data_IF_003748184475
#
_entry.id   IF_003748184475
#
_cell.length_a   1.000
_cell.length_b   1.000
_cell.length_c   1.000
_cell.angle_alpha   90.00
_cell.angle_beta   90.00
_cell.angle_gamma   90.00
#
_symmetry.space_group_name_H-M   'P 1'
#
loop_
_entity.id
_entity.type
_entity.pdbx_description
1 polymer ?
#
# COMPACT_ATOMS: atom_id res chain seq x y z
N UNK A 1 8.08 -15.19 10.79
CA UNK A 1 7.31 -15.38 9.96
C UNK A 1 5.98 -14.60 9.94
N UNK A 2 4.77 -14.48 10.80
CA UNK A 2 3.72 -13.50 10.23
C UNK A 2 3.84 -11.94 9.40
N UNK A 3 4.91 -11.08 10.36
CA UNK A 3 5.64 -10.11 9.18
C UNK A 3 5.75 -10.61 8.13
N UNK A 4 6.73 -11.10 7.83
CA UNK A 4 7.16 -11.72 6.24
C UNK A 4 6.09 -11.81 5.28
N UNK A 5 5.32 -12.61 5.91
CA UNK A 5 3.68 -12.68 4.94
C UNK A 5 3.39 -11.43 4.90
N UNK A 6 2.89 -10.98 5.75
CA UNK A 6 2.40 -9.25 5.58
C UNK A 6 2.81 -8.60 4.73
N UNK A 7 4.47 -8.15 4.59
CA UNK A 7 5.00 -7.92 3.79
C UNK A 7 5.20 -8.16 2.39
N UNK A 8 5.19 -9.20 2.02
CA UNK A 8 5.31 -10.11 1.14
C UNK A 8 4.10 -10.36 0.63
N UNK A 9 2.72 -10.57 0.71
CA UNK A 9 1.42 -9.88 0.33
C UNK A 9 1.79 -8.75 -0.20
N UNK A 10 1.54 -7.78 0.72
CA UNK A 10 1.45 -6.23 0.50
C UNK A 10 2.43 -5.97 -0.47
N UNK A 11 3.54 -6.26 -0.55
CA UNK A 11 4.47 -5.94 -2.55
C UNK A 11 3.90 -6.50 -3.46
N UNK A 12 3.30 -7.90 -3.16
CA UNK A 12 2.75 -8.07 -4.69
C UNK A 12 1.05 -7.35 -4.42
N UNK A 13 0.48 -6.63 -3.62
CA UNK A 13 -0.66 -6.00 -3.61
C UNK A 13 -0.47 -4.87 -4.65
N UNK A 14 0.81 -4.39 -4.08
CA UNK A 14 1.07 -2.93 -5.01
C UNK A 14 1.81 -3.16 -6.15
N UNK A 15 2.08 -4.41 -6.22
CA UNK A 15 2.10 -4.67 -7.62
C UNK A 15 0.90 -4.72 -8.57
N UNK A 16 0.14 -5.55 -8.04
CA UNK A 16 -1.37 -4.96 -9.08
C UNK A 16 -1.94 -3.86 -8.84
N UNK A 17 -1.57 -2.86 -7.86
CA UNK A 17 -2.43 -1.44 -7.29
C UNK A 17 -1.75 -0.78 -8.59
N UNK A 18 -0.16 -0.57 -8.68
CA UNK A 18 0.60 -0.26 -9.49
C UNK A 18 0.16 -0.23 -10.93
N UNK A 19 -0.29 -1.72 -11.80
CA UNK A 19 -0.77 -1.96 -12.89
C UNK A 19 -2.16 -1.07 -13.41
N UNK A 20 -3.09 -1.30 -11.84
CA UNK A 20 -4.25 -0.88 -12.48
C UNK A 20 -4.72 0.77 -12.43
N UNK A 21 -3.62 0.82 -11.03
CA UNK A 21 -3.76 3.11 -10.93
C UNK A 21 -3.18 3.61 -12.18
N UNK A 22 -2.02 3.25 -13.01
CA UNK A 22 -1.56 3.40 -14.12
C UNK A 22 -2.49 3.59 -15.42
N UNK A 23 -2.95 2.13 -15.55
CA UNK A 23 -4.48 2.33 -16.43
C UNK A 23 -5.50 2.99 -16.29
N UNK A 24 -5.91 2.68 -14.87
CA UNK A 24 -6.64 3.95 -14.85
C UNK A 24 -6.95 5.47 -15.02
N UNK A 25 -5.52 5.88 -15.35
CA UNK A 25 -4.48 6.98 -16.40
C UNK A 25 -4.88 6.91 -17.26
N UNK A 26 -5.44 6.11 -18.12
CA UNK A 26 -4.99 6.03 -19.35
C UNK A 26 -4.14 5.41 -20.12
N UNK A 27 -3.24 5.38 -19.43
CA UNK A 27 -2.25 3.86 -20.38
C UNK A 27 -1.87 2.56 -20.33
N UNK A 28 -1.16 1.56 -20.88
CA UNK A 28 -1.56 0.71 -20.90
C UNK A 28 -0.83 -0.14 -19.44
N UNK A 29 -1.66 -1.23 -18.72
CA UNK A 29 -1.18 -1.79 -17.72
C UNK A 29 0.88 -2.12 -16.93
N UNK A 30 1.27 -1.14 -16.52
CA UNK A 30 2.57 -1.32 -16.30
C UNK A 30 2.52 -1.69 -14.51
N UNK A 31 3.45 -2.43 -14.51
CA UNK A 31 4.32 -2.30 -13.06
C UNK A 31 5.53 -2.34 -12.89
N UNK A 32 6.05 -2.87 -11.56
CA UNK A 32 7.36 -3.27 -11.12
C UNK A 32 7.52 -4.61 -11.15
N UNK A 33 8.32 -5.76 -11.19
CA UNK A 33 8.33 -6.87 -11.03
C UNK A 33 9.15 -7.14 -9.49
N UNK A 34 8.43 -7.90 -8.83
CA UNK A 34 9.42 -8.32 -7.75
C UNK A 34 10.12 -9.57 -7.95
N UNK A 35 10.94 -9.64 -7.38
CA UNK A 35 12.06 -11.21 -7.41
C UNK A 35 11.68 -12.21 -6.94
N UNK A 36 11.05 -13.46 -7.46
CA UNK A 36 11.04 -14.49 -6.59
C UNK A 36 12.22 -15.50 -6.42
N UNK A 37 13.40 -14.91 -7.11
CA UNK A 37 15.05 -15.54 -6.82
C UNK A 37 14.90 -15.88 -4.97
N UNK A 38 15.52 -17.01 -4.38
CA UNK A 38 16.21 -17.50 -3.47
C UNK A 38 17.52 -17.15 -3.56
N UNK A 39 18.21 -16.28 -2.74
CA UNK A 39 19.23 -16.26 -2.45
C UNK A 39 19.72 -16.88 -1.62
N UNK A 40 19.35 -18.07 -1.40
CA UNK A 40 19.30 -19.34 -0.37
C UNK A 40 20.94 -19.31 0.72
N UNK A 41 20.91 -18.83 1.91
CA UNK A 41 22.15 -19.42 2.37
C UNK A 41 21.72 -21.36 3.11
N UNK A 42 20.44 -21.45 2.58
CA UNK A 42 20.25 -23.35 2.32
C UNK A 42 19.41 -23.75 1.56
N UNK A 43 19.85 -24.97 0.79
CA UNK A 43 19.02 -25.89 0.17
C UNK A 43 18.28 -27.10 0.70
N UNK A 44 16.59 -26.01 0.60
CA UNK A 44 15.38 -26.84 0.90
C UNK A 44 14.17 -26.44 0.25
N UNK A 45 13.98 -26.87 -0.19
CA UNK A 45 12.47 -27.52 -0.68
C UNK A 45 11.44 -25.63 -1.40
N UNK A 46 11.00 -26.29 -3.02
CA UNK A 46 9.94 -25.49 -3.53
C UNK A 46 10.64 -23.84 -4.39
N UNK A 47 10.94 -24.30 -5.34
CA UNK A 47 11.47 -23.39 -6.49
C UNK A 47 9.74 -22.61 -7.21
N UNK A 48 8.62 -23.22 -6.15
CA UNK A 48 7.26 -22.96 -6.65
C UNK A 48 6.88 -21.34 -6.41
N UNK A 49 7.19 -20.49 -7.08
CA UNK A 49 6.94 -18.91 -7.38
C UNK A 49 5.20 -18.39 -6.59
N UNK A 50 5.23 -18.28 -5.38
CA UNK A 50 4.11 -17.80 -5.24
C UNK A 50 3.17 -16.64 -6.01
N UNK A 51 2.01 -16.82 -6.62
CA UNK A 51 1.38 -15.95 -7.39
C UNK A 51 1.05 -14.84 -6.39
N UNK A 52 0.61 -14.87 -4.92
CA UNK A 52 0.01 -14.31 -4.05
C UNK A 52 1.14 -13.59 -3.28
N UNK A 53 2.54 -14.13 -3.00
CA UNK A 53 3.46 -13.79 -2.11
C UNK A 53 4.81 -13.37 -2.63
N UNK A 54 5.46 -12.46 -2.52
CA UNK A 54 7.01 -12.20 -2.51
C UNK A 54 7.70 -12.92 -1.09
N UNK A 55 8.53 -13.12 -1.50
CA UNK A 55 9.37 -13.65 -0.89
C UNK A 55 10.05 -12.76 0.40
N UNK A 56 10.02 -12.78 1.53
CA UNK A 56 10.93 -11.41 2.17
C UNK A 56 12.02 -12.50 2.85
N UNK A 57 12.98 -11.01 2.76
CA UNK A 57 15.05 -12.26 3.22
C UNK A 57 14.80 -11.42 4.71
N UNK A 58 15.58 -12.28 5.30
CA UNK A 58 15.41 -11.71 6.89
C UNK A 58 16.94 -11.18 6.74
N UNK A 59 17.38 -9.93 7.00
CA UNK A 59 18.92 -9.29 7.36
C UNK A 59 19.24 -8.94 8.39
N UNK A 60 20.39 -9.71 9.10
CA UNK A 60 20.57 -9.12 9.90
C UNK A 60 22.07 -8.06 9.89
N UNK A 61 21.33 -6.85 10.36
CA UNK A 61 21.85 -5.50 10.08
C UNK A 61 23.25 -5.32 11.01
N UNK A 62 24.40 -4.90 10.45
CA UNK A 62 25.59 -4.47 11.55
C UNK A 62 25.75 -3.31 12.26
N UNK A 63 24.60 -2.49 11.59
CA UNK A 63 23.93 -1.49 12.31
C UNK A 63 23.64 -1.58 14.00
N UNK A 64 24.11 -0.89 14.67
CA UNK A 64 23.78 -1.24 16.31
C UNK A 64 22.16 -0.90 16.23
N UNK A 65 21.58 -1.70 17.41
CA UNK A 65 20.39 -1.20 17.88
C UNK A 65 19.93 0.13 18.43
N UNK A 66 21.19 0.73 19.21
CA UNK A 66 21.51 2.25 19.77
C UNK A 66 21.31 3.29 18.53
N UNK A 67 21.90 3.08 17.16
CA UNK A 67 22.49 3.54 15.98
C UNK A 67 20.57 3.36 15.51
N UNK A 68 19.90 2.33 15.73
CA UNK A 68 18.60 2.25 14.78
C UNK A 68 17.77 3.11 15.14
N UNK A 69 17.70 2.95 16.45
CA UNK A 69 16.35 3.61 17.72
C UNK A 69 17.06 5.66 18.01
N UNK A 70 18.19 5.87 17.56
CA UNK A 70 18.30 7.43 17.79
C UNK A 70 18.94 8.09 16.65
N UNK A 71 19.69 7.48 15.99
CA UNK A 71 19.90 8.07 14.74
C UNK A 71 18.95 8.79 13.73
N UNK A 72 19.71 9.98 12.93
CA UNK A 72 18.93 10.40 12.03
C UNK A 72 18.41 9.48 10.92
N UNK A 73 16.91 9.55 10.35
CA UNK A 73 16.59 8.58 9.34
C UNK A 73 17.65 8.40 8.09
N UNK A 74 17.96 9.48 7.35
CA UNK A 74 19.08 9.78 6.29
C UNK A 74 20.52 9.34 6.89
N UNK A 75 20.90 9.30 8.03
CA UNK A 75 22.48 8.66 8.61
C UNK A 75 21.97 6.89 8.59
N UNK A 76 20.57 6.85 9.25
CA UNK A 76 20.67 5.02 9.20
C UNK A 76 20.37 4.70 7.71
N UNK A 77 19.54 5.41 6.64
CA UNK A 77 19.57 4.88 5.35
C UNK A 77 20.82 4.76 4.60
N UNK A 78 21.76 6.00 4.74
CA UNK A 78 23.62 5.69 4.33
C UNK A 78 23.65 4.07 5.06
N UNK A 79 24.40 4.39 6.39
CA UNK A 79 24.83 2.82 6.97
C UNK A 79 23.78 1.89 6.08
N UNK A 80 22.44 1.83 5.75
CA UNK A 80 22.23 0.33 5.63
C UNK A 80 22.15 0.29 3.97
N UNK A 81 22.22 0.97 3.13
CA UNK A 81 22.50 1.45 1.82
C UNK A 81 24.07 0.97 1.85
N UNK A 82 25.07 1.65 1.96
CA UNK A 82 26.26 0.47 1.92
C UNK A 82 26.57 -0.84 2.32
N UNK A 83 25.42 -1.05 3.77
CA UNK A 83 25.69 -2.42 3.95
C UNK A 83 25.21 -3.24 2.80
N UNK A 84 23.45 -2.79 2.41
CA UNK A 84 23.51 -3.64 1.58
C UNK A 84 24.35 -4.15 0.36
N UNK A 85 24.59 -2.97 -0.60
CA UNK A 85 26.20 -2.88 -1.37
C UNK A 85 26.96 -3.79 -1.20
N UNK A 86 27.43 -3.67 -0.22
CA UNK A 86 29.05 -4.72 0.17
C UNK A 86 28.53 -6.28 0.31
N UNK A 87 27.11 -6.57 0.82
CA UNK A 87 26.96 -8.02 1.15
C UNK A 87 26.26 -8.22 0.11
N UNK A 88 25.49 -7.64 -0.99
CA UNK A 88 24.85 -7.97 -2.02
C UNK A 88 25.15 -7.36 -3.18
N UNK A 89 26.78 -7.18 -3.72
CA UNK A 89 27.23 -6.44 -4.55
C UNK A 89 26.86 -6.78 -6.10
N UNK A 90 26.09 -7.90 -6.40
CA UNK A 90 26.07 -8.38 -7.46
C UNK A 90 24.67 -8.06 -7.71
N UNK A 91 23.54 -8.10 -6.76
CA UNK A 91 21.94 -7.86 -7.33
C UNK A 91 21.93 -6.09 -6.97
N UNK A 92 22.65 -5.65 -6.10
CA UNK A 92 22.47 -4.37 -5.56
C UNK A 92 21.99 -3.52 -6.58
N UNK A 93 23.41 -3.12 -8.08
CA UNK A 93 23.10 -2.43 -9.29
C UNK A 93 21.72 -2.57 -10.02
N UNK A 94 21.38 -4.01 -9.36
CA UNK A 94 20.24 -4.18 -10.71
C UNK A 94 18.79 -4.66 -10.15
N UNK A 95 19.01 -3.83 -8.79
CA UNK A 95 17.12 -4.27 -7.92
C UNK A 95 17.52 -3.43 -7.39
N UNK A 96 16.17 -2.60 -7.17
CA UNK A 96 15.40 -1.74 -6.13
C UNK A 96 15.01 -2.97 -4.92
N UNK A 97 15.12 -1.92 -3.47
CA UNK A 97 14.94 -2.77 -2.58
C UNK A 97 14.41 -1.79 -1.85
N UNK A 98 13.27 -2.69 -0.55
CA UNK A 98 12.13 -2.16 0.42
C UNK A 98 12.65 -2.56 1.48
N UNK A 99 13.15 -2.15 2.44
CA UNK A 99 13.60 -2.87 3.75
C UNK A 99 12.37 -2.22 4.87
N UNK A 100 12.32 -3.04 5.28
CA UNK A 100 11.21 -2.95 6.88
C UNK A 100 12.05 -3.05 7.97
N UNK A 101 12.24 -2.19 9.28
CA UNK A 101 13.20 -2.17 10.52
C UNK A 101 12.10 -3.13 11.38
N UNK A 102 12.60 -4.28 12.02
CA UNK A 102 12.13 -5.02 13.01
C UNK A 102 11.92 -4.55 14.45
N UNK A 103 12.98 -3.51 14.55
CA UNK A 103 13.18 -2.73 15.72
C UNK A 103 11.94 -1.10 15.90
N UNK A 104 11.36 -0.98 15.22
CA UNK A 104 10.35 0.25 15.61
C UNK A 104 9.47 0.06 16.59
N UNK A 105 9.63 1.22 17.82
CA UNK A 105 8.77 1.04 18.94
C UNK A 105 7.89 2.33 19.42
N UNK A 106 7.37 1.93 19.57
CA UNK A 106 6.38 3.51 20.51
C UNK A 106 6.41 3.64 21.78
N UNK A 107 6.54 4.59 22.28
CA UNK A 107 6.72 4.59 24.01
C UNK A 107 5.78 5.91 24.43
N UNK A 108 4.56 5.40 24.66
CA UNK A 108 3.41 5.90 24.76
C UNK A 108 3.90 7.12 26.40
N UNK A 109 4.08 8.30 26.78
CA UNK A 109 4.35 8.44 28.27
C UNK A 109 2.87 8.59 29.10
N UNK A 110 3.49 7.89 30.39
CA UNK A 110 2.25 7.67 31.56
C UNK A 110 1.83 8.97 31.49
N UNK A 111 2.38 9.92 31.42
CA UNK A 111 1.94 11.46 32.08
C UNK A 111 1.06 12.36 31.05
N UNK A 112 1.02 11.53 29.60
CA UNK A 112 0.56 12.85 28.72
C UNK A 112 -1.04 12.62 28.65
N UNK A 113 -2.08 13.07 29.27
CA UNK A 113 -3.12 13.19 29.37
C UNK A 113 -4.22 13.90 28.04
N UNK A 114 -3.44 14.04 27.42
CA UNK A 114 -3.94 14.40 26.41
C UNK A 114 -4.19 13.19 25.09
N UNK A 115 -5.67 13.17 24.90
CA UNK A 115 -5.79 12.13 23.80
C UNK A 115 -6.14 12.51 22.40
N UNK A 116 -6.04 13.86 21.70
CA UNK A 116 -5.38 14.64 20.49
C UNK A 116 -3.42 14.36 20.35
N UNK A 117 -3.20 14.20 20.02
CA UNK A 117 -1.39 14.04 19.81
C UNK A 117 -2.04 14.47 18.23
N UNK A 118 -0.84 15.30 17.84
CA UNK A 118 -0.40 15.74 16.62
C UNK A 118 0.81 14.59 16.14
N UNK A 119 1.11 14.96 15.30
CA UNK A 119 1.78 13.76 14.43
C UNK A 119 3.40 14.34 14.86
N UNK A 120 3.86 15.43 14.79
CA UNK A 120 4.79 15.68 15.36
C UNK A 120 5.15 14.94 16.53
N UNK A 121 4.16 15.22 17.78
CA UNK A 121 4.04 14.25 19.30
C UNK A 121 4.27 13.28 18.97
N UNK A 122 3.34 12.38 17.85
CA UNK A 122 3.22 10.91 17.91
C UNK A 122 4.72 10.16 17.36
N UNK A 123 5.55 11.35 16.59
CA UNK A 123 6.76 10.95 16.11
C UNK A 123 7.97 10.69 17.34
N UNK A 124 7.49 11.55 18.43
CA UNK A 124 8.69 12.00 19.47
C UNK A 124 8.72 11.05 20.30
N UNK A 125 7.50 10.01 20.31
CA UNK A 125 7.12 8.87 21.04
C UNK A 125 7.21 7.37 20.22
N UNK A 126 8.09 7.61 19.34
CA UNK A 126 8.28 6.65 18.15
C UNK A 126 9.47 6.33 18.20
N UNK A 127 10.47 5.28 17.97
CA UNK A 127 12.10 4.98 17.60
C UNK A 127 11.70 3.82 16.28
N UNK A 128 13.05 4.17 15.76
CA UNK A 128 12.91 3.34 14.56
C UNK A 128 11.36 3.77 13.36
N UNK A 129 10.89 4.20 13.52
CA UNK A 129 10.21 4.80 12.92
C UNK A 129 10.43 5.78 11.66
N UNK A 130 10.97 4.36 10.07
CA UNK A 130 11.16 5.30 9.00
C UNK A 130 9.95 5.42 8.01
N UNK A 131 10.00 6.43 6.99
CA UNK A 131 9.50 6.70 5.90
C UNK A 131 10.69 7.13 4.35
N UNK A 132 11.31 6.94 3.88
CA UNK A 132 12.54 7.09 3.31
C UNK A 132 12.51 6.44 2.38
N UNK A 133 12.44 6.96 1.01
CA UNK A 133 13.09 6.39 0.21
C UNK A 133 13.87 7.64 -0.97
N UNK A 134 14.93 6.67 -1.46
CA UNK A 134 15.88 7.48 -2.43
C UNK A 134 16.87 6.35 -2.99
N UNK A 135 17.97 6.81 -3.81
CA UNK A 135 18.73 5.80 -4.63
C UNK A 135 18.35 4.60 -4.74
N UNK A 136 17.26 3.69 -4.86
CA UNK A 136 16.64 2.84 -5.10
C UNK A 136 16.86 1.84 -3.47
N UNK A 137 16.60 2.40 -3.01
CA UNK A 137 16.23 2.06 -0.99
C UNK A 137 14.97 2.71 -0.59
N UNK A 138 14.19 2.08 -0.39
CA UNK A 138 13.03 2.58 0.55
C UNK A 138 13.25 1.89 1.54
N UNK A 139 13.24 2.88 2.86
CA UNK A 139 13.49 2.35 4.09
C UNK A 139 12.32 2.49 4.91
N UNK A 140 11.80 1.46 5.98
CA UNK A 140 10.07 1.30 6.00
C UNK A 140 10.36 1.26 7.70
N UNK A 141 9.60 2.04 8.80
CA UNK A 141 9.11 1.27 10.13
C UNK A 141 7.65 0.23 10.04
N UNK A 142 7.91 -0.59 11.11
CA UNK A 142 6.39 -1.10 11.25
C UNK A 142 5.48 -0.89 11.82
N UNK A 143 5.64 0.22 12.30
CA UNK A 143 4.66 1.37 12.96
C UNK A 143 3.00 0.32 12.60
N UNK A 144 2.32 0.70 11.39
CA UNK A 144 1.41 -0.05 11.27
C UNK A 144 1.31 -1.79 10.45
N UNK A 145 2.50 -2.05 10.48
CA UNK A 145 2.06 -3.73 10.07
C UNK A 145 1.53 -4.64 11.16
N UNK A 146 0.89 -4.37 12.06
CA UNK A 146 -0.01 -4.76 13.15
C UNK A 146 -1.09 -5.33 12.31
N UNK A 147 -1.94 -4.15 11.57
CA UNK A 147 -3.36 -3.98 10.45
C UNK A 147 -2.95 -4.86 9.21
N UNK A 148 -2.00 -5.25 9.18
CA UNK A 148 -1.69 -5.71 7.21
C UNK A 148 -2.26 -7.20 7.61
N UNK A 149 -2.75 -7.32 6.05
CA UNK A 149 -3.19 -8.68 5.97
C UNK A 149 -2.28 -9.40 6.11
N UNK A 150 -2.42 -11.07 5.86
CA UNK A 150 -1.24 -11.65 5.77
C UNK A 150 -1.41 -12.39 4.26
N UNK A 151 -2.59 -12.14 3.83
CA UNK A 151 -2.88 -13.28 2.43
C UNK A 151 -4.38 -12.65 2.15
N UNK A 152 -5.11 -12.68 0.90
CA UNK A 152 -6.12 -12.64 0.67
C UNK A 152 -7.27 -12.89 1.17
N UNK A 153 -7.67 -14.04 2.04
CA UNK A 153 -8.55 -14.04 2.69
C UNK A 153 -8.83 -13.18 3.85
N UNK A 154 -7.08 -12.44 4.24
CA UNK A 154 -7.48 -11.86 5.59
C UNK A 154 -7.70 -10.22 4.86
N UNK A 155 -7.78 -10.05 3.70
CA UNK A 155 -7.28 -8.83 3.01
C UNK A 155 -8.72 -7.69 3.24
N UNK A 156 -10.06 -8.83 3.35
CA UNK A 156 -11.49 -8.87 3.38
C UNK A 156 -11.77 -7.77 4.78
N UNK A 157 -10.52 -8.45 5.79
CA UNK A 157 -10.87 -8.77 6.89
C UNK A 157 -10.54 -7.69 7.73
N UNK A 158 -8.50 -7.10 7.13
CA UNK A 158 -7.94 -6.28 7.40
C UNK A 158 -8.92 -4.42 6.74
N UNK A 159 -9.46 -4.47 5.55
CA UNK A 159 -10.39 -3.49 4.76
C UNK A 159 -11.30 -2.52 5.77
N UNK A 160 -12.23 -4.38 6.39
CA UNK A 160 -13.59 -3.91 7.00
C UNK A 160 -13.05 -3.70 8.57
N UNK A 161 -11.76 -3.44 8.99
CA UNK A 161 -11.58 -3.34 10.72
C UNK A 161 -11.80 -2.18 11.24
N UNK A 162 -13.04 -1.51 11.17
CA UNK A 162 -13.38 -0.45 11.63
C UNK A 162 -12.77 -0.13 13.19
N UNK A 163 -12.20 -1.15 13.87
CA UNK A 163 -11.76 -0.72 15.60
C UNK A 163 -11.02 0.24 15.56
N UNK A 164 -10.85 1.23 16.59
CA UNK A 164 -10.20 2.07 16.83
C UNK A 164 -9.14 1.54 17.46
N UNK A 165 -7.88 2.23 16.87
CA UNK A 165 -6.50 2.33 17.66
C UNK A 165 -7.03 2.84 19.07
N UNK A 166 -6.06 2.48 20.22
CA UNK A 166 -5.29 2.89 21.52
C UNK A 166 -4.28 3.40 21.07
N UNK A 167 -4.36 4.81 21.59
CA UNK A 167 -2.98 5.91 21.13
C UNK A 167 -2.22 5.33 22.24
N UNK A 168 -2.58 4.98 23.38
CA UNK A 168 -1.66 4.69 24.49
C UNK A 168 -0.83 3.49 24.37
N UNK A 169 -1.40 2.49 23.36
CA UNK A 169 -0.29 1.10 22.80
C UNK A 169 0.56 1.11 21.93
N UNK A 170 -0.27 1.69 20.77
CA UNK A 170 -0.01 1.90 19.19
C UNK A 170 0.00 3.10 18.98
N UNK A 171 1.30 3.18 18.08
CA UNK A 171 1.39 4.28 17.47
C UNK A 171 0.38 4.61 15.99
N UNK A 172 -0.25 5.67 16.19
CA UNK A 172 -2.31 6.26 15.35
C UNK A 172 -1.62 6.90 14.10
N UNK A 173 -0.56 5.96 13.26
CA UNK A 173 0.12 5.94 11.60
C UNK A 173 -1.31 5.98 10.93
N UNK A 174 -2.18 7.03 10.72
CA UNK A 174 -3.65 6.29 10.46
C UNK A 174 -4.27 7.38 9.63
N UNK A 175 -3.29 9.16 8.93
CA UNK A 175 -3.51 10.42 8.55
C UNK A 175 -4.78 10.52 9.60
N UNK A 176 -4.98 10.65 10.97
CA UNK A 176 -6.13 10.96 11.78
C UNK A 176 -7.31 10.11 11.74
N UNK A 177 -7.27 9.11 11.00
CA UNK A 177 -8.53 8.17 11.10
C UNK A 177 -8.83 7.09 11.62
N UNK A 178 -7.60 6.87 12.61
CA UNK A 178 -7.68 6.48 14.02
C UNK A 178 -8.25 4.46 13.89
N UNK A 179 -8.23 4.74 12.76
CA UNK A 179 -8.46 2.78 12.76
C UNK A 179 -7.69 2.23 12.34
N UNK A 180 -8.01 0.80 12.08
CA UNK A 180 -7.45 -0.79 11.73
C UNK A 180 -7.18 -0.48 9.76
N UNK A 181 -8.18 -0.62 9.90
CA UNK A 181 -8.42 -0.01 8.51
C UNK A 181 -7.50 1.00 7.93
N UNK A 182 -7.26 2.22 8.42
CA UNK A 182 -6.76 3.26 7.97
C UNK A 182 -4.88 3.21 8.20
N UNK A 183 -5.13 2.14 9.34
CA UNK A 183 -3.43 1.77 9.37
C UNK A 183 -3.36 0.77 8.14
N UNK A 184 -3.74 -0.03 7.88
CA UNK A 184 -3.03 -0.40 6.91
C UNK A 184 -3.46 0.23 5.58
N UNK A 185 -3.99 1.11 5.56
CA UNK A 185 -4.07 2.14 4.02
C UNK A 185 -3.04 2.80 4.21
N UNK A 186 -2.79 3.85 4.87
CA UNK A 186 -1.80 4.50 5.58
C UNK A 186 -0.09 3.88 5.45
N UNK A 187 0.02 2.62 5.65
CA UNK A 187 1.29 2.32 5.52
C UNK A 187 1.70 1.39 4.82
N UNK A 188 0.44 0.97 3.73
CA UNK A 188 0.47 0.32 2.60
C UNK A 188 1.00 1.60 1.28
N UNK A 189 0.17 2.62 1.51
CA UNK A 189 0.40 3.65 0.80
C UNK A 189 1.93 4.53 0.95
N UNK A 190 2.28 4.27 2.23
CA UNK A 190 4.07 5.04 2.92
C UNK A 190 4.61 4.10 1.53
N UNK A 191 4.73 2.64 1.74
CA UNK A 191 5.51 2.03 1.28
C UNK A 191 5.74 2.39 -0.57
N UNK A 192 4.24 2.30 -1.11
CA UNK A 192 4.10 3.39 -2.36
C UNK A 192 4.37 4.16 -2.75
N UNK A 193 4.54 5.24 -1.90
CA UNK A 193 5.11 6.37 -1.90
C UNK A 193 7.27 6.43 -2.03
N UNK A 194 7.50 5.75 -0.63
CA UNK A 194 8.84 5.61 -0.79
C UNK A 194 9.22 5.17 -2.17
N UNK A 195 8.59 3.88 -2.54
CA UNK A 195 8.70 3.40 -3.83
C UNK A 195 9.05 4.10 -5.14
N UNK A 196 7.95 5.11 -5.28
CA UNK A 196 8.04 6.16 -6.17
C UNK A 196 9.14 6.75 -6.27
N UNK A 197 9.82 7.20 -5.37
CA UNK A 197 11.11 7.75 -4.91
C UNK A 197 12.56 7.13 -5.59
N UNK A 198 12.23 5.23 -5.10
CA UNK A 198 13.23 4.63 -5.75
C UNK A 198 13.11 4.56 -7.07
N UNK A 199 11.97 5.04 -8.06
CA UNK A 199 11.47 5.24 -9.08
C UNK A 199 11.94 5.97 -9.71
N UNK A 200 12.93 7.09 -9.08
CA UNK A 200 12.90 8.58 -9.33
C UNK A 200 12.23 9.56 -9.52
N UNK A 201 10.38 9.56 -9.29
CA UNK A 201 9.42 10.21 -8.24
C UNK A 201 10.33 11.37 -7.80
N UNK A 202 9.47 12.50 -7.84
CA UNK A 202 9.92 13.77 -6.55
C UNK A 202 8.16 13.84 -6.17
N UNK A 203 8.11 14.68 -4.91
CA UNK A 203 7.02 14.78 -4.53
C UNK A 203 6.43 15.62 -5.60
N UNK A 204 4.78 15.29 -5.62
CA UNK A 204 4.07 16.48 -6.47
C UNK A 204 2.60 17.34 -5.44
N UNK A 205 1.79 17.91 -5.64
CA UNK A 205 0.92 18.77 -4.97
C UNK A 205 0.21 17.98 -4.67
N UNK A 206 -0.59 17.15 -5.04
CA UNK A 206 -1.43 15.87 -5.24
C UNK A 206 -1.17 14.48 -5.40
N UNK A 207 -1.70 13.81 -5.63
CA UNK A 207 -2.16 11.94 -5.93
C UNK A 207 -0.92 10.87 -4.86
N UNK A 208 -0.42 9.97 -4.91
CA UNK A 208 0.58 9.17 -4.44
C UNK A 208 2.00 9.81 -4.11
N UNK A 209 2.48 10.61 -4.56
CA UNK A 209 3.76 11.23 -4.43
C UNK A 209 3.10 12.48 -3.60
N UNK A 210 1.53 12.95 -2.73
CA UNK A 210 1.40 13.82 -2.19
C UNK A 210 0.94 12.69 -0.58
N UNK A 211 0.09 13.23 -0.25
CA UNK A 211 -1.01 12.90 0.66
C UNK A 211 -2.01 12.01 0.12
N UNK A 212 -2.13 11.59 -1.12
CA UNK A 212 -2.89 10.64 -1.65
C UNK A 212 -2.27 9.27 -1.69
N UNK A 213 -1.31 9.14 -1.07
CA UNK A 213 -1.29 7.11 -0.77
C UNK A 213 -1.76 7.51 0.50
N UNK A 214 -2.28 8.02 1.50
CA UNK A 214 -2.98 8.24 2.34
C UNK A 214 -4.66 6.94 2.34
N UNK A 215 -4.86 7.55 1.02
CA UNK A 215 -6.05 6.84 0.24
C UNK A 215 -6.21 5.79 -0.11
N UNK A 216 -4.71 5.12 -0.34
CA UNK A 216 -4.62 3.90 -0.99
C UNK A 216 -5.78 2.39 -1.37
N UNK A 217 -6.54 2.45 0.00
CA UNK A 217 -7.68 2.08 -0.12
C UNK A 217 -8.63 2.28 -0.96
N UNK A 218 -8.84 3.00 -1.66
CA UNK A 218 -10.02 3.76 -2.82
C UNK A 218 -9.25 2.56 -3.83
N UNK A 219 -8.12 2.27 -4.16
CA UNK A 219 -7.67 1.55 -5.04
C UNK A 219 -8.33 -0.22 -5.08
N UNK A 220 -8.49 -0.31 -3.86
CA UNK A 220 -9.02 -2.28 -3.20
C UNK A 220 -10.11 -2.18 -3.24
N UNK A 221 -11.57 -0.74 -2.89
CA UNK A 221 -12.22 -0.88 -2.46
C UNK A 221 -13.24 0.32 -2.19
N UNK A 222 -14.26 0.64 -1.43
CA UNK A 222 -14.90 1.77 -1.15
C UNK A 222 -14.46 1.65 0.42
N UNK A 223 -14.64 2.84 0.83
CA UNK A 223 -14.55 3.05 2.18
C UNK A 223 -15.48 3.08 2.99
N UNK A 224 -14.86 2.05 4.32
CA UNK A 224 -15.76 1.45 5.33
C UNK A 224 -17.04 2.33 5.42
N UNK A 225 -18.05 1.82 6.32
CA UNK A 225 -19.22 2.51 6.38
C UNK A 225 -19.05 3.87 7.59
N UNK A 226 -18.04 3.91 8.53
CA UNK A 226 -17.42 4.78 9.59
C UNK A 226 -16.88 6.37 8.72
N UNK A 227 -16.43 6.16 7.32
CA UNK A 227 -15.33 6.85 7.09
C UNK A 227 -16.32 8.48 6.84
N UNK A 228 -15.65 9.31 7.54
CA UNK A 228 -16.81 10.49 7.56
C UNK A 228 -15.93 11.24 6.15
N UNK A 229 -16.86 11.74 5.10
CA UNK A 229 -15.69 12.93 4.02
C UNK A 229 -15.35 13.57 4.31
N UNK A 230 -13.82 14.47 3.83
CA UNK A 230 -13.73 15.10 4.16
C UNK A 230 -14.34 16.10 3.57
N UNK A 231 -14.88 16.61 2.69
CA UNK A 231 -15.68 17.21 1.74
C UNK A 231 -17.06 17.77 3.01
N UNK A 232 -17.31 16.98 3.84
CA UNK A 232 -19.14 17.38 4.51
C UNK A 232 -19.41 16.55 3.99
N UNK A 233 -19.53 15.47 3.36
CA UNK A 233 -20.56 15.17 2.24
C UNK A 233 -21.45 14.65 3.04
N UNK A 234 -22.82 14.53 3.74
CA UNK A 234 -23.80 13.92 4.94
C UNK A 234 -24.83 13.08 3.60
N UNK A 235 -25.25 12.43 4.05
CA UNK A 235 -26.36 11.19 3.36
C UNK A 235 -27.39 12.04 3.12
N UNK A 236 -27.18 12.19 1.47
CA UNK A 236 -28.45 12.36 1.13
C UNK A 236 -28.97 13.84 0.97
N UNK A 237 -28.06 14.61 0.69
CA UNK A 237 -28.19 16.07 -0.07
C UNK A 237 -28.52 15.55 -1.36
N UNK A 238 -30.03 15.93 -1.80
CA UNK A 238 -30.34 15.55 -3.20
C UNK A 238 -29.66 16.02 -4.51
N UNK A 239 -29.52 15.11 -4.80
CA UNK A 239 -28.66 15.42 -5.97
C UNK A 239 -29.31 16.08 -7.13
N UNK A 240 -28.11 17.54 -7.21
CA UNK A 240 -28.82 18.42 -8.49
C UNK A 240 -27.97 17.81 -9.82
N UNK A 241 -29.08 17.19 -10.39
CA UNK A 241 -29.05 16.91 -12.00
C UNK A 241 -28.19 17.75 -12.58
N UNK A 242 -27.64 18.83 -12.21
CA UNK A 242 -26.94 19.78 -13.39
C UNK A 242 -25.34 19.93 -13.49
N UNK A 243 -24.67 19.00 -12.12
CA UNK A 243 -23.29 18.89 -12.70
C UNK A 243 -23.43 17.77 -13.56
N UNK A 244 -22.94 18.13 -14.67
CA UNK A 244 -22.33 16.65 -15.41
C UNK A 244 -20.88 16.66 -15.29
N UNK A 245 -20.48 16.04 -14.08
CA UNK A 245 -18.85 15.70 -13.78
C UNK A 245 -18.85 14.32 -15.33
N UNK A 246 -17.44 15.20 -15.79
CA UNK A 246 -17.20 14.74 -16.86
C UNK A 246 -16.26 13.33 -16.54
N UNK A 247 -17.50 11.95 -15.82
CA UNK A 247 -17.06 11.01 -15.73
C UNK A 247 -16.15 10.57 -17.03
N UNK A 248 -15.17 10.34 -16.92
CA UNK A 248 -14.07 9.73 -17.68
C UNK A 248 -14.79 9.17 -18.68
N UNK A 249 -14.60 8.90 -19.91
CA UNK A 249 -15.25 8.17 -20.97
C UNK A 249 -14.44 6.80 -21.05
N UNK A 250 -13.97 6.11 -20.65
CA UNK A 250 -13.51 5.02 -20.34
C UNK A 250 -13.64 3.79 -19.53
N UNK A 251 -14.85 2.89 -19.15
CA UNK A 251 -15.01 2.08 -18.81
C UNK A 251 -15.51 1.18 -19.70
N UNK A 252 -15.69 1.67 -21.05
CA UNK A 252 -16.10 0.38 -21.92
C UNK A 252 -15.54 -0.90 -21.55
N UNK A 253 -16.33 -1.91 -20.57
CA UNK A 253 -15.66 -3.26 -20.64
C UNK A 253 -15.51 -3.68 -22.23
N UNK A 254 -14.41 -3.78 -23.11
CA UNK A 254 -13.84 -4.77 -23.95
C UNK A 254 -15.57 -5.95 -24.28
N UNK A 255 -15.26 -6.01 -25.74
CA UNK A 255 -16.44 -6.51 -26.18
C UNK A 255 -15.61 -8.26 -25.47
N UNK A 256 -17.39 -8.74 -25.28
CA UNK A 256 -17.20 -10.22 -24.38
C UNK A 256 -16.61 -11.22 -25.68
N UNK A 257 -15.42 -11.77 -25.23
CA UNK A 257 -14.73 -12.62 -26.15
C UNK A 257 -15.75 -14.20 -25.87
N UNK A 258 -15.53 -14.47 -27.03
CA UNK A 258 -16.88 -15.66 -27.59
C UNK A 258 -15.84 -16.82 -27.01
N UNK A 259 -15.70 -17.31 -25.75
CA UNK A 259 -15.24 -18.18 -24.93
C UNK A 259 -16.34 -18.92 -24.49
N UNK A 260 -16.84 -19.76 -23.97
CA UNK A 260 -17.79 -20.80 -23.89
C UNK A 260 -17.57 -20.58 -21.65
N UNK A 261 -18.25 -19.38 -21.44
CA UNK A 261 -17.93 -20.18 -19.53
C UNK A 261 -18.54 -20.93 -19.09
N UNK A 262 -17.92 -22.26 -17.94
CA UNK A 262 -18.82 -22.66 -17.33
C UNK A 262 -18.71 -22.05 -15.73
N UNK A 263 -20.30 -21.62 -15.77
CA UNK A 263 -20.60 -21.13 -14.10
C UNK A 263 -20.76 -22.30 -13.60
N UNK A 264 -19.62 -22.48 -12.04
CA UNK A 264 -20.06 -22.76 -11.03
C UNK A 264 -21.04 -21.97 -10.06
N UNK A 265 -22.60 -22.18 -9.98
CA UNK A 265 -23.47 -21.97 -9.58
C UNK A 265 -22.97 -21.00 -7.88
N UNK A 266 -22.16 -20.16 -7.99
CA UNK A 266 -21.82 -19.41 -6.61
C UNK A 266 -23.22 -19.10 -6.22
N UNK A 267 -23.97 -19.53 -5.45
CA UNK A 267 -24.77 -19.48 -4.51
C UNK A 267 -23.98 -18.24 -3.85
N UNK A 268 -24.32 -16.96 -3.93
CA UNK A 268 -24.31 -15.88 -2.91
C UNK A 268 -25.26 -16.55 -1.64
N UNK A 269 -24.39 -16.54 -0.71
CA UNK A 269 -25.14 -16.58 0.83
C UNK A 269 -25.30 -15.19 1.60
N UNK A 270 -26.67 -14.75 0.95
CA UNK A 270 -27.00 -14.10 1.82
C UNK A 270 -27.57 -15.29 3.00
N UNK A 271 -26.58 -15.05 4.04
CA UNK A 271 -26.55 -15.26 5.24
C UNK A 271 -28.02 -14.83 5.73
N UNK A 272 -28.80 -15.56 6.48
CA UNK A 272 -30.16 -14.97 6.47
C UNK A 272 -29.98 -13.80 7.90
N UNK A 273 -29.70 -12.63 7.09
CA UNK A 273 -29.87 -11.38 7.83
C UNK A 273 -30.88 -11.24 8.33
N UNK A 274 -31.05 -11.77 9.64
CA UNK A 274 -32.84 -11.25 10.41
C UNK A 274 -32.77 -9.95 9.96
N UNK A 275 -33.98 -9.74 9.61
CA UNK A 275 -34.47 -8.50 9.41
C UNK A 275 -34.21 -7.07 10.65
N UNK A 276 -32.68 -6.66 10.46
CA UNK A 276 -32.51 -5.73 11.40
C UNK A 276 -33.17 -4.51 10.28
N UNK A 277 -33.87 -3.93 11.12
CA UNK A 277 -34.33 -2.42 10.68
C UNK A 277 -33.46 -1.95 9.80
N UNK A 278 -33.24 -1.81 8.45
CA UNK A 278 -32.56 -1.14 7.51
C UNK A 278 -31.89 0.53 7.71
N UNK A 279 -31.49 0.84 8.85
CA UNK A 279 -30.96 1.56 8.29
C UNK A 279 -29.63 0.83 8.18
N UNK A 280 -29.39 0.61 6.36
CA UNK A 280 -28.42 0.73 5.21
C UNK A 280 -27.24 1.39 5.86
N UNK A 281 -26.37 0.80 6.32
CA UNK A 281 -25.06 2.18 6.57
C UNK A 281 -24.50 1.74 5.35
N UNK A 282 -24.96 3.14 4.48
CA UNK A 282 -23.94 2.41 2.93
C UNK A 282 -23.25 2.92 2.67
N UNK A 283 -22.15 2.05 1.73
CA UNK A 283 -20.90 1.94 1.69
C UNK A 283 -20.60 3.91 0.75
N UNK A 284 -19.66 4.50 1.93
CA UNK A 284 -19.44 5.88 0.40
C UNK A 284 -20.44 6.77 0.80
N UNK A 285 -20.33 7.83 1.20
CA UNK A 285 -21.80 9.40 1.27
C UNK A 285 -21.13 10.13 0.22
N UNK A 286 -20.74 9.64 -0.67
CA UNK A 286 -20.04 10.95 -1.51
C UNK A 286 -20.46 10.55 -3.15
N UNK A 287 -20.56 11.82 -3.24
CA UNK A 287 -21.29 12.13 -5.26
C UNK A 287 -20.08 11.48 -6.32
N UNK A 288 -19.23 11.58 -5.50
CA UNK A 288 -18.06 10.93 -6.42
C UNK A 288 -16.42 10.38 -6.04
N UNK A 289 -16.13 9.61 -6.17
CA UNK A 289 -14.84 8.57 -5.77
C UNK A 289 -13.22 9.56 -5.77
N UNK A 290 -13.05 10.49 -5.89
CA UNK A 290 -12.69 11.59 -6.66
C UNK A 290 -12.35 12.79 -4.83
N UNK A 291 -13.54 12.49 -4.32
CA UNK A 291 -14.47 13.54 -3.11
C UNK A 291 -13.94 12.70 -2.09
N UNK A 292 -13.62 11.10 -2.01
CA UNK A 292 -13.13 10.36 -1.26
C UNK A 292 -11.60 10.58 -0.69
N UNK A 293 -10.69 10.66 -1.81
CA UNK A 293 -9.27 10.93 -1.56
C UNK A 293 -8.83 10.61 -2.97
N UNK A 294 -7.67 11.16 -2.75
CA UNK A 294 -6.52 11.55 -4.31
C UNK A 294 -5.49 10.12 -4.35
N UNK A 295 -6.35 8.77 -4.41
CA UNK A 295 -5.13 7.90 -4.62
C UNK A 295 -4.77 7.30 -6.04
N UNK A 296 -4.44 8.15 -6.74
CA UNK A 296 -4.12 8.15 -8.64
C UNK A 296 -2.67 8.52 -8.29
N UNK A 297 -1.71 8.48 -9.61
CA UNK A 297 -0.59 8.90 -9.82
C UNK A 297 -0.27 10.32 -10.17
N UNK A 298 -1.62 10.30 -10.72
CA UNK A 298 -1.20 12.08 -12.02
C UNK A 298 -0.43 11.70 -13.13
N UNK A 299 -1.00 12.71 -14.06
CA UNK A 299 -0.11 12.86 -15.45
C UNK A 299 1.15 12.73 -15.48
N UNK A 300 1.58 13.79 -14.89
CA UNK A 300 3.10 13.88 -14.99
C UNK A 300 3.71 13.10 -14.16
N UNK A 301 3.10 12.33 -13.62
CA UNK A 301 4.50 10.74 -12.58
C UNK A 301 4.06 9.76 -13.62
N UNK A 302 2.88 9.72 -13.93
CA UNK A 302 2.37 8.14 -14.91
C UNK A 302 3.38 8.34 -15.72
N UNK A 303 4.17 9.35 -16.84
CA UNK A 303 4.72 9.84 -17.43
C UNK A 303 6.56 9.32 -17.25
N UNK A 304 6.79 9.70 -16.17
CA UNK A 304 8.16 9.25 -15.83
C UNK A 304 7.98 8.16 -15.19
N UNK A 305 7.27 7.22 -14.67
CA UNK A 305 6.79 6.19 -14.30
C UNK A 305 6.78 4.67 -15.51
N UNK A 306 5.91 5.19 -16.63
CA UNK A 306 6.47 4.25 -17.91
C UNK A 306 7.66 4.35 -18.72
N UNK A 307 8.24 5.66 -18.24
CA UNK A 307 9.62 5.72 -18.36
C UNK A 307 11.08 5.15 -18.01
N UNK A 308 10.22 4.74 -17.13
CA UNK A 308 10.98 4.17 -15.63
C UNK A 308 11.40 3.04 -16.08
N UNK A 309 13.15 2.40 -16.30
CA UNK A 309 13.21 1.17 -16.66
C UNK A 309 13.09 -0.08 -15.58
N UNK A 310 12.55 0.47 -14.58
CA UNK A 310 11.80 -0.88 -13.36
C UNK A 310 10.27 -1.19 -13.51
N UNK A 311 9.48 -0.17 -14.40
CA UNK A 311 8.13 -0.50 -14.71
C UNK A 311 8.15 -0.94 -16.28
N UNK A 312 7.46 -2.14 -16.36
CA UNK A 312 7.41 -3.08 -17.47
C UNK A 312 5.95 -3.29 -17.66
N UNK A 313 5.27 -3.28 -19.05
CA UNK A 313 4.24 -3.11 -19.66
C UNK A 313 3.92 -4.85 -18.55
N UNK A 314 3.29 -5.15 -17.94
CA UNK A 314 2.14 -6.21 -17.31
C UNK A 314 1.16 -7.16 -18.71
N UNK A 315 2.18 -7.60 -19.44
CA UNK A 315 1.95 -8.77 -20.89
C UNK A 315 1.61 -9.97 -19.54
N UNK A 316 0.42 -10.82 -20.72
CA UNK A 316 0.51 -12.58 -19.57
C UNK A 316 1.35 -12.84 -21.56
N UNK A 317 2.63 -13.55 -21.63
CA UNK A 317 2.72 -14.42 -22.37
C UNK A 317 2.74 -15.93 -21.82
N UNK A 318 2.53 -16.78 -22.45
CA UNK A 318 2.15 -18.84 -22.34
C UNK A 318 2.81 -18.68 -21.34
N UNK A 319 4.03 -18.56 -20.71
CA UNK A 319 5.04 -18.80 -19.30
C UNK A 319 5.22 -17.88 -18.81
N UNK A 320 4.23 -16.87 -18.40
CA UNK A 320 3.87 -15.86 -17.60
C UNK A 320 4.32 -14.71 -17.62
N UNK A 321 4.98 -13.24 -16.64
CA UNK A 321 4.92 -11.73 -16.67
C UNK A 321 6.20 -12.05 -17.16
N UNK A 322 6.04 -11.53 -18.63
CA UNK A 322 7.44 -11.18 -19.36
C UNK A 322 7.89 -9.93 -19.44
N UNK A 323 8.67 -9.24 -19.22
CA UNK A 323 9.42 -7.99 -18.89
C UNK A 323 10.11 -7.44 -20.54
N UNK A 324 8.57 -7.34 -21.37
CA UNK A 324 8.91 -6.86 -22.49
C UNK A 324 9.94 -5.52 -22.59
N UNK A 325 10.56 -4.68 -22.94
CA UNK A 325 10.96 -3.83 -23.92
C UNK A 325 10.34 -3.41 -24.81
N UNK A 326 9.84 -2.44 -25.17
CA UNK A 326 9.65 -1.74 -26.39
C UNK A 326 10.93 -1.04 -26.88
#
# INVERSE_FOLDING_TARGET
>A
MAACRRIGFAMRLLQTLTAESLFAEGVQRHTFLCSDREYRLTPADSNEVSPTHVQCWLHYSNISREEWLNDAPVTVWRKLAKEIYNRYEDIFPTSKWVAFVACSRYNFPAETSTHNLTYEEMLQFSKAHFALGTGGLALLGTSTLHAWPEDLDGLQKALLDGRRIDKTDLMDDTAYRHTFWAAFATGLGSVWHELGHCFGLHHSSDGIMYRGCDDIHLCLGFTPPDFECPNGCKNGQKWNKNVVEIVPHMLHPPAPLPTILQFQQYRCLSATAEKHENVASSWGFCSSVWHQGSAFWGREQTVRLIRCPWIVVASRDADGLVAKKM
#
